data_IF_883744729373
#
_entry.id   IF_883744729373
#
_cell.length_a   1.000
_cell.length_b   1.000
_cell.length_c   1.000
_cell.angle_alpha   90.00
_cell.angle_beta   90.00
_cell.angle_gamma   90.00
#
_symmetry.space_group_name_H-M   'P 1'
#
loop_
_entity.id
_entity.type
_entity.pdbx_description
1 polymer ?
#
# COMPACT_ATOMS: atom_id res chain seq x y z
N UNK A 1 -3.55 14.40 5.69
CA UNK A 1 -2.88 13.32 6.44
C UNK A 1 -3.27 12.15 5.55
N UNK A 2 -4.41 11.93 4.78
CA UNK A 2 -4.94 11.00 4.36
C UNK A 2 -4.01 10.34 3.08
N UNK A 3 -3.87 11.48 2.34
CA UNK A 3 -2.69 11.38 0.93
C UNK A 3 -1.51 10.83 1.38
N UNK A 4 -0.33 11.25 2.49
CA UNK A 4 0.52 10.28 3.17
C UNK A 4 0.32 9.09 3.57
N UNK A 5 -0.41 9.13 4.34
CA UNK A 5 -0.85 7.62 5.04
C UNK A 5 -1.48 7.07 4.08
N UNK A 6 -2.17 6.75 2.75
CA UNK A 6 -2.81 5.95 1.58
C UNK A 6 -1.02 5.54 0.76
N UNK A 7 -0.15 6.71 0.74
CA UNK A 7 0.90 6.87 0.15
C UNK A 7 2.08 5.65 0.45
N UNK A 8 2.31 5.47 1.85
CA UNK A 8 2.85 4.83 2.69
C UNK A 8 2.62 3.52 2.48
N UNK A 9 0.98 3.31 2.74
CA UNK A 9 0.35 1.67 2.74
C UNK A 9 0.79 1.01 1.65
N UNK A 10 0.43 2.16 0.03
CA UNK A 10 0.48 1.63 -0.85
C UNK A 10 2.07 1.08 -1.14
N UNK A 11 2.74 2.41 -0.75
CA UNK A 11 4.01 1.59 -0.89
C UNK A 11 4.92 0.49 -0.37
N UNK A 12 4.64 0.25 0.90
CA UNK A 12 5.11 -0.94 1.56
C UNK A 12 4.39 -2.07 1.48
N UNK A 13 2.94 -1.76 1.08
CA UNK A 13 1.83 -3.29 0.69
C UNK A 13 2.40 -3.62 -0.56
N UNK A 14 2.45 -2.86 -1.44
CA UNK A 14 2.94 -3.79 -2.92
C UNK A 14 4.55 -3.74 -2.93
N UNK A 15 5.39 -3.85 -2.01
CA UNK A 15 6.72 -3.68 -2.15
C UNK A 15 6.86 -5.41 -1.83
N UNK A 16 7.78 -6.22 -2.85
CA UNK A 16 8.04 -7.40 -2.69
C UNK A 16 10.05 -7.41 -2.75
N UNK A 17 10.24 -7.31 -1.63
CA UNK A 17 11.74 -7.45 -1.34
C UNK A 17 12.32 -8.44 -1.09
N UNK A 18 12.09 -9.48 -1.18
CA UNK A 18 12.11 -10.92 -0.55
C UNK A 18 12.78 -10.85 1.07
N UNK A 19 13.07 -9.52 1.92
CA UNK A 19 12.63 -9.41 3.12
C UNK A 19 11.89 -10.27 4.22
N UNK A 20 12.62 -11.26 5.09
CA UNK A 20 11.42 -12.25 6.02
C UNK A 20 10.76 -11.22 6.70
N UNK A 21 11.07 -9.75 7.23
CA UNK A 21 9.70 -9.37 7.83
C UNK A 21 9.37 -8.33 7.47
N UNK A 22 9.17 -7.72 6.39
CA UNK A 22 8.21 -6.42 5.46
C UNK A 22 7.01 -6.44 6.10
N UNK A 23 6.64 -8.22 5.43
CA UNK A 23 4.92 -8.11 5.63
C UNK A 23 4.42 -8.25 7.28
N UNK A 24 5.40 -8.53 8.68
CA UNK A 24 5.00 -8.60 10.12
C UNK A 24 5.53 -6.79 10.36
N UNK A 25 5.86 -5.74 9.44
CA UNK A 25 5.90 -4.65 10.22
C UNK A 25 5.29 -3.40 9.46
N UNK A 26 4.60 -4.19 8.16
CA UNK A 26 3.18 -3.33 8.04
C UNK A 26 2.21 -3.86 8.73
N UNK A 27 1.91 -5.31 8.72
CA UNK A 27 1.09 -5.85 9.98
C UNK A 27 0.82 -5.23 11.60
N UNK A 28 1.88 -4.67 11.84
CA UNK A 28 2.34 -4.27 12.79
C UNK A 28 2.09 -2.72 13.19
N UNK A 29 2.00 -1.77 11.92
CA UNK A 29 1.66 -0.64 12.07
C UNK A 29 0.24 -0.13 11.98
N UNK A 30 -0.71 -1.48 11.36
CA UNK A 30 -2.41 -1.45 10.96
C UNK A 30 -2.95 -1.30 12.43
N UNK A 31 -3.93 -1.58 13.02
CA UNK A 31 -4.68 -1.49 13.69
C UNK A 31 -5.32 -2.74 14.00
N UNK A 32 -5.38 -3.41 15.15
CA UNK A 32 -5.97 -4.77 15.80
C UNK A 32 -7.40 -5.40 14.68
N UNK A 33 -7.01 -6.83 13.89
CA UNK A 33 -8.05 -6.99 13.60
C UNK A 33 -8.14 -6.38 12.29
N UNK A 34 -7.40 -5.60 11.39
CA UNK A 34 -7.55 -5.27 9.97
C UNK A 34 -7.20 -6.59 9.05
N UNK A 35 -8.09 -7.05 8.25
CA UNK A 35 -7.83 -7.71 7.43
C UNK A 35 -7.36 -7.52 6.00
N UNK A 36 -5.63 -8.11 6.07
CA UNK A 36 -5.25 -8.06 4.69
C UNK A 36 -5.22 -8.73 3.80
N UNK A 37 -5.55 -8.48 2.59
CA UNK A 37 -5.58 -9.22 1.03
C UNK A 37 -4.08 -9.76 1.48
N UNK A 38 -4.20 -11.20 0.93
CA UNK A 38 -2.82 -11.75 0.60
C UNK A 38 -1.70 -10.64 0.04
N UNK A 39 -0.59 -10.34 0.99
CA UNK A 39 0.59 -9.91 0.03
C UNK A 39 1.65 -10.06 -1.16
N UNK A 40 1.56 -9.20 -1.79
CA UNK A 40 2.90 -9.99 -3.02
C UNK A 40 3.90 -10.23 -2.52
N UNK A 41 4.87 -10.26 -1.52
CA UNK A 41 5.56 -10.38 -0.90
C UNK A 41 5.74 -11.74 -0.39
N UNK A 42 4.11 -12.11 0.59
CA UNK A 42 4.06 -13.36 0.37
C UNK A 42 4.56 -14.70 -0.83
N UNK A 43 3.88 -14.26 -2.03
CA UNK A 43 4.03 -15.16 -2.68
C UNK A 43 5.08 -14.73 -3.95
N UNK A 44 6.01 -13.98 -3.17
CA UNK A 44 6.53 -13.11 -4.67
C UNK A 44 7.70 -14.04 -4.98
N UNK A 45 8.38 -14.13 -6.28
CA UNK A 45 9.23 -15.17 -7.18
C UNK A 45 10.55 -14.32 -7.76
N UNK A 46 10.44 -12.56 -6.75
CA UNK A 46 11.27 -12.16 -7.64
C UNK A 46 10.97 -10.65 -7.20
N UNK A 47 11.88 -9.39 -7.11
CA UNK A 47 11.98 -8.55 -6.55
C UNK A 47 10.46 -7.49 -7.54
N UNK A 48 9.66 -6.65 -6.37
CA UNK A 48 9.38 -5.53 -7.14
C UNK A 48 8.93 -4.50 -6.23
N UNK A 49 9.38 -3.43 -6.62
CA UNK A 49 9.76 -1.90 -5.57
C UNK A 49 8.26 -0.89 -5.80
N UNK A 50 7.98 -0.22 -5.43
CA UNK A 50 6.48 0.86 -5.56
C UNK A 50 7.93 1.88 -6.45
N UNK A 51 7.81 2.52 -8.16
CA UNK A 51 8.76 3.22 -8.13
C UNK A 51 7.81 4.52 -7.88
N UNK A 52 6.33 4.69 -7.95
CA UNK A 52 5.91 5.72 -7.61
C UNK A 52 4.50 5.25 -7.27
N UNK A 53 3.96 6.09 -5.85
CA UNK A 53 2.19 6.01 -5.94
C UNK A 53 1.82 7.89 -5.73
N UNK A 54 0.18 7.80 -6.13
CA UNK A 54 -0.85 9.40 -6.24
C UNK A 54 -1.54 9.19 -5.92
N UNK A 55 -2.36 9.53 -4.99
CA UNK A 55 -3.88 9.53 -4.27
C UNK A 55 -4.43 10.70 -5.81
N UNK A 56 -5.16 9.57 -6.04
CA UNK A 56 -5.99 10.22 -7.46
C UNK A 56 -7.60 11.15 -7.34
N UNK A 57 -8.29 10.19 -6.11
CA UNK A 57 -9.31 10.23 -5.69
C UNK A 57 -9.35 10.77 -4.18
N UNK A 58 -10.33 10.67 -3.21
CA UNK A 58 -10.73 10.94 -2.09
C UNK A 58 -12.31 11.08 -2.01
N UNK A 59 -12.95 10.17 -1.26
CA UNK A 59 -14.48 9.76 -1.12
C UNK A 59 -14.49 9.72 0.17
N UNK A 60 -15.42 10.79 0.76
CA UNK A 60 -15.86 10.15 2.16
C UNK A 60 -17.21 8.59 1.98
N UNK A 61 -17.10 8.07 3.06
CA UNK A 61 -17.06 6.87 3.04
C UNK A 61 -18.46 6.90 4.77
N UNK A 62 -18.16 8.29 5.44
CA UNK A 62 -18.86 8.18 6.60
C UNK A 62 -18.47 7.77 7.64
N UNK A 63 -18.50 8.07 9.28
CA UNK A 63 -18.23 8.50 10.28
C UNK A 63 -16.50 8.61 10.20
N UNK A 64 -15.87 9.85 9.62
CA UNK A 64 -14.80 10.13 9.72
C UNK A 64 -13.91 9.11 8.70
N UNK A 65 -14.22 7.96 8.10
CA UNK A 65 -13.71 6.95 7.06
C UNK A 65 -13.65 7.65 5.56
N UNK A 66 -12.38 7.21 4.54
CA UNK A 66 -12.51 7.67 3.58
C UNK A 66 -11.79 6.70 3.05
N UNK A 67 -12.27 6.35 1.29
CA UNK A 67 -11.99 5.87 0.73
C UNK A 67 -10.84 6.70 -0.43
N UNK A 68 -9.27 6.23 -0.54
CA UNK A 68 -8.60 6.90 -1.08
C UNK A 68 -8.68 5.97 -2.62
N UNK A 69 -8.39 6.69 -3.43
CA UNK A 69 -8.05 5.72 -4.72
C UNK A 69 -6.38 6.28 -5.25
N UNK A 70 -5.34 5.12 -5.07
CA UNK A 70 -3.94 5.60 -5.29
C UNK A 70 -3.57 4.82 -6.81
N UNK A 71 -3.23 5.12 -7.55
CA UNK A 71 -2.23 5.22 -8.54
C UNK A 71 -0.84 5.08 -8.28
N UNK A 72 -0.01 3.43 -8.84
CA UNK A 72 0.86 3.65 -8.77
C UNK A 72 1.52 2.75 -9.70
N UNK A 73 3.00 2.73 -10.01
CA UNK A 73 3.68 1.89 -10.50
C UNK A 73 4.55 1.79 -9.67
N UNK A 74 4.83 -0.17 -10.14
CA UNK A 74 6.18 -0.57 -9.90
C UNK A 74 7.09 -0.92 -10.70
N UNK A 75 8.52 -0.84 -10.31
CA UNK A 75 9.73 -1.55 -11.11
C UNK A 75 9.66 -2.70 -10.17
N UNK A 76 9.67 -3.93 -11.52
CA UNK A 76 9.63 -5.51 -11.12
C UNK A 76 10.78 -5.95 -11.53
N UNK A 77 11.80 -6.58 -10.86
CA UNK A 77 13.01 -7.68 -11.52
C UNK A 77 12.55 -9.29 -11.18
N UNK A 78 12.46 -9.40 -12.65
CA UNK A 78 12.40 -11.10 -12.67
C UNK A 78 13.73 -11.92 -11.90
N UNK A 79 13.80 -12.98 -11.77
CA UNK A 79 15.19 -13.69 -11.45
C UNK A 79 16.15 -13.35 -12.64
N UNK A 80 15.52 -13.85 -14.06
CA UNK A 80 16.32 -13.42 -14.89
C UNK A 80 16.85 -11.98 -16.21
N UNK A 81 15.66 -10.47 -15.32
CA UNK A 81 15.87 -9.74 -16.18
C UNK A 81 16.12 -8.87 -14.87
N UNK A 82 16.67 -7.24 -15.56
CA UNK A 82 16.95 -6.26 -14.75
C UNK A 82 15.32 -5.40 -14.67
N UNK A 83 15.57 -4.65 -13.35
CA UNK A 83 14.38 -3.68 -13.58
C UNK A 83 13.71 -3.40 -14.82
N UNK A 84 12.37 -3.30 -14.35
CA UNK A 84 11.64 -2.90 -15.61
C UNK A 84 10.23 -2.54 -15.19
N UNK A 85 9.69 -1.19 -15.98
CA UNK A 85 8.52 -0.58 -15.34
C UNK A 85 7.59 -1.59 -15.95
N UNK A 86 6.47 -1.50 -14.93
CA UNK A 86 5.57 -2.07 -15.07
C UNK A 86 4.24 -1.67 -15.63
N UNK A 87 3.47 -1.84 -15.82
CA UNK A 87 2.16 -0.96 -16.38
C UNK A 87 1.48 -0.46 -15.02
N UNK A 88 1.05 1.05 -15.06
CA UNK A 88 0.40 1.52 -13.95
C UNK A 88 -0.65 0.70 -13.36
N UNK A 89 -1.12 0.92 -12.19
CA UNK A 89 -2.35 -0.40 -11.31
C UNK A 89 -2.52 1.20 -10.58
N UNK A 90 -4.31 0.84 -10.30
CA UNK A 90 -4.80 1.67 -8.96
C UNK A 90 -5.60 0.25 -8.06
N UNK A 91 -5.60 1.25 -7.10
CA UNK A 91 -6.25 0.45 -5.67
C UNK A 91 -6.65 1.28 -5.01
N UNK A 92 -8.13 1.02 -3.64
CA UNK A 92 -8.72 2.13 -3.58
C UNK A 92 -8.15 1.49 -1.72
N UNK A 93 -7.75 2.32 -0.89
CA UNK A 93 -7.32 2.11 0.68
C UNK A 93 -8.54 3.21 1.24
N UNK A 94 -8.31 2.74 2.32
CA UNK A 94 -9.66 2.72 3.37
C UNK A 94 -8.70 3.28 4.64
N UNK A 95 -9.05 4.80 4.59
CA UNK A 95 -8.50 5.66 5.84
C UNK A 95 -9.63 6.07 6.76
N UNK A 96 -9.45 5.96 8.04
CA UNK A 96 -9.94 6.68 8.96
C UNK A 96 -9.36 7.96 9.16
N UNK A 97 -9.76 9.18 10.19
CA UNK A 97 -9.20 9.97 10.39
C UNK A 97 -9.83 10.12 11.79
N UNK A 98 -8.92 10.16 12.94
CA UNK A 98 -9.41 10.86 14.74
C UNK A 98 -9.70 11.98 14.70
N UNK A 99 -10.95 12.61 15.74
CA UNK A 99 -10.90 13.89 16.28
C UNK A 99 -9.57 14.65 16.22
N UNK A 100 -8.77 13.85 16.83
CA UNK A 100 -7.55 14.90 17.06
C UNK A 100 -6.52 15.05 16.01
N UNK A 101 -7.27 14.54 14.82
CA UNK A 101 -6.34 15.18 13.54
C UNK A 101 -5.35 13.71 13.58
N UNK A 102 -5.24 12.88 13.93
CA UNK A 102 -4.70 11.48 13.44
C UNK A 102 -5.45 10.63 12.37
N UNK A 103 -4.60 9.79 11.65
CA UNK A 103 -5.16 8.60 10.44
C UNK A 103 -4.47 7.19 10.61
N UNK A 104 -5.02 6.70 10.19
CA UNK A 104 -4.81 4.81 10.13
C UNK A 104 -5.82 3.98 9.06
N UNK A 105 -5.13 3.19 8.44
CA UNK A 105 -5.76 2.45 7.39
C UNK A 105 -6.48 1.47 7.52
N UNK A 106 -7.40 0.91 7.51
CA UNK A 106 -9.00 0.41 8.01
C UNK A 106 -8.92 -0.98 7.22
#
# INVERSE_FOLDING_TARGET
MLRCRSHWFVTDYFTADLEPNGTADLRGALPVGVVLPEMPQDAAIGLSYVEWARALAVEEDGDGSYRVTVAYRLLGAPPEQGFQRLAVRAVEVRVAVSDSGGSVVL
#
